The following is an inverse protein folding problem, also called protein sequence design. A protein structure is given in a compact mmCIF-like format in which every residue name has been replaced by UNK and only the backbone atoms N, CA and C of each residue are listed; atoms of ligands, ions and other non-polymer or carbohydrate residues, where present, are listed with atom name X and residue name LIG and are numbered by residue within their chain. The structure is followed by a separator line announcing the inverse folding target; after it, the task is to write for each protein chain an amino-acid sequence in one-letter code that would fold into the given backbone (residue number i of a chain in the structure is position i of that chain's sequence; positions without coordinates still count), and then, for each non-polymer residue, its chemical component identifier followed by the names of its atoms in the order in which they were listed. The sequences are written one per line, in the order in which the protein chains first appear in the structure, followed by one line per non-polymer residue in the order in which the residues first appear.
data_IF_674481332332
#
_entry.id   IF_674481332332
#
_cell.length_a   1.000
_cell.length_b   1.000
_cell.length_c   1.000
_cell.angle_alpha   90.00
_cell.angle_beta   90.00
_cell.angle_gamma   90.00
#
_symmetry.space_group_name_H-M   'P 1'
#
loop_
_entity.id
_entity.type
_entity.pdbx_description
1 polymer ?
#
# COMPACT_ATOMS: atom_id res chain seq x y z
N UNK A 1 9.72 -2.07 12.73
CA UNK A 1 9.18 -2.13 11.34
C UNK A 1 8.68 -1.56 10.51
N UNK A 2 9.25 -1.72 8.83
CA UNK A 2 8.95 -1.03 8.06
C UNK A 2 7.69 -2.02 7.51
N UNK A 3 6.19 -1.14 6.62
CA UNK A 3 5.52 -1.40 6.19
C UNK A 3 5.48 -1.00 4.70
N UNK A 4 5.52 -1.91 3.72
CA UNK A 4 5.45 -1.43 2.64
C UNK A 4 4.12 -1.84 1.46
N UNK A 5 3.27 -1.22 1.12
CA UNK A 5 1.79 -1.06 0.49
C UNK A 5 2.21 -0.89 -1.15
N UNK A 6 2.55 -2.56 -1.51
CA UNK A 6 2.92 -2.41 -2.86
C UNK A 6 1.60 -2.49 -3.76
N UNK A 7 1.14 -1.75 -4.91
CA UNK A 7 0.34 -2.03 -5.96
C UNK A 7 0.13 -0.88 -6.79
N UNK A 8 -0.72 -0.93 -7.90
CA UNK A 8 -0.60 -0.51 -9.41
C UNK A 8 0.17 0.99 -9.36
N UNK A 9 -0.36 1.70 -8.53
CA UNK A 9 0.24 3.21 -8.22
C UNK A 9 0.48 3.18 -6.53
N UNK A 10 1.52 4.10 -6.37
CA UNK A 10 1.78 4.69 -5.01
C UNK A 10 0.66 5.74 -4.39
N UNK A 11 -0.22 6.57 -5.19
CA UNK A 11 -1.03 7.59 -4.26
C UNK A 11 -2.46 7.53 -4.39
N UNK A 12 -2.66 5.82 -5.02
CA UNK A 12 -4.45 5.78 -5.39
C UNK A 12 -4.73 5.04 -4.32
N UNK A 13 -5.26 3.74 -4.40
CA UNK A 13 -5.54 2.38 -3.58
C UNK A 13 -4.62 2.08 -2.47
N UNK A 14 -3.41 2.19 -2.75
CA UNK A 14 -2.28 1.86 -1.94
C UNK A 14 -2.69 2.83 -1.15
N UNK A 15 -2.55 4.26 -1.16
CA UNK A 15 -2.17 5.47 -0.31
C UNK A 15 -4.11 5.52 1.10
N UNK A 16 -5.10 4.90 -0.23
CA UNK A 16 -6.22 4.59 0.73
C UNK A 16 -5.97 3.77 1.70
N UNK A 17 -5.31 2.02 1.44
CA UNK A 17 -5.30 0.87 2.25
C UNK A 17 -3.97 1.53 3.54
N UNK A 18 -3.34 2.11 3.46
CA UNK A 18 -2.41 2.96 4.08
C UNK A 18 -2.85 3.47 5.39
N UNK A 19 -4.01 4.58 4.65
CA UNK A 19 -4.55 5.63 5.39
C UNK A 19 -5.76 5.14 6.41
N UNK A 20 -6.44 3.81 5.70
CA UNK A 20 -7.21 3.30 6.90
C UNK A 20 -6.38 2.38 7.46
N UNK A 21 -5.34 1.90 7.04
CA UNK A 21 -4.75 1.18 7.88
C UNK A 21 -4.33 1.74 9.46
N UNK A 22 -3.63 3.18 9.01
CA UNK A 22 -3.20 3.85 9.84
C UNK A 22 -4.04 4.48 11.21
N UNK A 23 -5.17 4.82 10.48
CA UNK A 23 -6.48 5.59 11.38
C UNK A 23 -7.41 4.80 12.26
N UNK A 24 -7.58 3.21 11.73
CA UNK A 24 -8.52 2.54 13.02
C UNK A 24 -10.22 2.35 11.76
N UNK A 25 -10.32 3.29 11.11
CA UNK A 25 -11.03 3.47 10.60
C UNK A 25 -11.88 2.43 9.51
N UNK A 26 -13.19 3.15 9.23
CA UNK A 26 -13.79 2.28 8.04
C UNK A 26 -14.15 3.21 6.60
N UNK A 27 -14.10 4.99 7.30
CA UNK A 27 -14.46 5.64 6.68
C UNK A 27 -13.43 6.13 5.74
N UNK A 28 -13.76 6.07 4.47
CA UNK A 28 -12.38 6.76 3.45
C UNK A 28 -12.62 8.24 3.34
N UNK A 29 -12.20 9.20 3.88
CA UNK A 29 -12.56 10.58 3.83
C UNK A 29 -11.20 11.18 2.47
N UNK A 30 -11.06 11.41 1.64
CA UNK A 30 -9.87 11.22 0.31
C UNK A 30 -9.51 12.60 0.22
N UNK A 31 -9.91 13.46 0.72
CA UNK A 31 -9.55 15.06 1.18
C UNK A 31 -8.55 15.01 2.59
N UNK A 32 -8.38 14.40 3.21
CA UNK A 32 -7.41 13.90 4.43
C UNK A 32 -5.97 12.93 3.91
N UNK A 33 -6.07 12.87 2.82
CA UNK A 33 -4.88 12.04 2.16
C UNK A 33 -3.88 13.00 1.53
N UNK A 34 -2.91 13.29 1.93
CA UNK A 34 -2.24 14.16 1.62
C UNK A 34 -1.18 13.19 0.36
N UNK A 35 -1.13 14.21 -1.00
CA UNK A 35 -0.80 13.58 -2.11
C UNK A 35 -1.56 12.36 -2.67
N UNK A 36 -3.03 12.10 -2.28
CA UNK A 36 -3.58 11.34 -2.82
C UNK A 36 -4.03 11.77 -4.66
N UNK A 37 -3.65 10.95 -5.74
CA UNK A 37 -3.97 11.26 -7.00
C UNK A 37 -2.71 11.96 -7.81
N UNK A 38 -1.40 12.26 -6.82
CA UNK A 38 -0.68 13.00 -7.50
C UNK A 38 0.53 12.19 -7.78
N UNK A 39 0.13 11.81 -9.58
CA UNK A 39 1.23 11.13 -10.31
C UNK A 39 2.49 11.52 -10.35
N UNK A 40 3.01 12.73 -9.62
CA UNK A 40 3.85 13.55 -9.81
C UNK A 40 4.88 12.52 -8.60
N UNK A 41 4.25 11.94 -7.49
CA UNK A 41 4.90 11.24 -6.76
C UNK A 41 5.02 10.03 -6.92
N UNK A 42 3.98 9.35 -7.87
CA UNK A 42 4.35 7.97 -8.12
C UNK A 42 5.35 8.29 -9.21
N UNK A 43 5.43 8.82 -10.12
CA UNK A 43 6.58 8.97 -11.25
C UNK A 43 7.81 9.06 -10.66
N UNK A 44 8.33 9.29 -9.64
CA UNK A 44 9.02 9.12 -8.57
C UNK A 44 9.90 7.67 -8.66
N UNK A 45 9.45 6.88 -8.30
CA UNK A 45 9.70 5.62 -8.34
C UNK A 45 10.25 5.20 -7.24
N UNK A 46 9.86 5.90 -5.96
CA UNK A 46 10.63 6.00 -4.45
C UNK A 46 9.11 5.53 -3.77
N UNK A 47 9.15 4.40 -2.95
CA UNK A 47 8.35 4.64 -1.62
C UNK A 47 8.06 5.60 -1.09
N UNK A 48 6.61 5.94 -1.07
CA UNK A 48 5.79 7.34 -0.19
C UNK A 48 5.82 7.09 1.08
N UNK A 49 6.34 7.82 2.29
CA UNK A 49 5.87 7.78 3.84
C UNK A 49 4.41 8.28 3.87
N UNK A 50 3.62 7.40 4.05
CA UNK A 50 2.22 7.84 4.52
C UNK A 50 2.38 8.53 6.09
N UNK A 51 2.74 7.58 7.02
CA UNK A 51 2.64 7.93 8.24
C UNK A 51 3.45 6.60 9.47
N UNK A 52 3.41 6.82 10.40
CA UNK A 52 3.56 5.70 11.58
C UNK A 52 2.32 5.76 12.37
N UNK A 53 2.14 3.92 12.58
CA UNK A 53 0.98 3.35 13.76
C UNK A 53 1.68 3.77 15.08
N UNK A 54 0.66 3.07 15.61
CA UNK A 54 0.84 3.30 17.33
C UNK A 54 1.80 2.50 17.76
N UNK A 55 2.30 1.49 16.69
CA UNK A 55 3.64 0.54 17.17
C UNK A 55 4.85 1.19 16.74
N UNK A 56 4.91 1.97 16.30
CA UNK A 56 6.20 2.41 15.58
C UNK A 56 6.57 2.00 14.83
N UNK A 57 5.62 1.31 13.90
CA UNK A 57 6.01 0.96 12.59
C UNK A 57 5.57 1.96 11.23
N UNK A 58 6.44 2.21 10.13
CA UNK A 58 6.61 3.28 9.56
C UNK A 58 6.17 2.47 8.08
N UNK A 59 4.67 3.17 7.43
CA UNK A 59 3.95 2.56 6.49
C UNK A 59 4.32 3.59 5.33
N UNK A 60 4.70 2.66 4.29
CA UNK A 60 4.68 3.59 3.07
C UNK A 60 3.87 2.77 1.95
N UNK A 61 3.89 3.66 0.96
CA UNK A 61 3.39 2.84 -0.40
C UNK A 61 4.23 3.09 -1.49
N UNK A 62 4.10 1.98 -2.55
CA UNK A 62 4.87 2.15 -4.08
C UNK A 62 4.30 1.70 -4.70
N UNK A 63 4.47 1.98 -5.95
CA UNK A 63 3.69 1.70 -7.75
C UNK A 63 4.69 0.92 -8.05
N UNK A 64 4.23 -0.56 -8.48
CA UNK A 64 5.21 -1.44 -9.09
C UNK A 64 4.57 -1.72 -10.11
N UNK A 65 3.05 -0.92 -11.00
CA UNK A 65 2.60 -1.13 -12.44
C UNK A 65 1.88 -2.15 -12.26
N UNK A 66 1.67 -2.40 -13.52
CA UNK A 66 0.23 -3.71 -13.99
C UNK A 66 0.64 -4.50 -13.20
N UNK A 67 1.75 -5.35 -13.08
CA UNK A 67 1.87 -6.65 -12.70
C UNK A 67 2.53 -6.84 -11.27
N UNK A 68 1.74 -6.51 -9.50
CA UNK A 68 1.79 -6.34 -8.62
C UNK A 68 2.63 -7.61 -8.18
N UNK A 69 2.14 -8.70 -8.24
CA UNK A 69 2.41 -10.20 -8.48
C UNK A 69 4.15 -10.03 -8.86
N UNK A 70 4.41 -9.94 -9.60
CA UNK A 70 5.89 -9.99 -10.20
C UNK A 70 6.45 -8.66 -9.21
N UNK A 71 6.03 -7.83 -8.79
CA UNK A 71 6.91 -6.15 -8.33
C UNK A 71 7.11 -6.79 -6.95
N UNK A 72 5.86 -7.62 -6.38
CA UNK A 72 5.99 -8.27 -4.72
C UNK A 72 7.21 -9.28 -5.00
N UNK A 73 7.09 -10.11 -5.60
CA UNK A 73 8.10 -11.20 -5.59
C UNK A 73 9.32 -10.75 -5.75
N UNK A 74 9.53 -9.67 -6.61
CA UNK A 74 10.91 -9.52 -6.33
C UNK A 74 11.41 -8.53 -5.46
N UNK A 75 10.93 -7.53 -4.59
CA UNK A 75 11.06 -7.51 -3.74
C UNK A 75 11.39 -8.21 -2.32
N UNK A 76 10.59 -9.22 -2.64
CA UNK A 76 10.63 -10.01 -1.48
C UNK A 76 12.14 -10.98 -1.61
N UNK A 77 12.11 -11.77 -2.56
CA UNK A 77 12.86 -12.08 -3.05
C UNK A 77 14.29 -11.79 -2.65
N UNK A 78 14.48 -10.09 -3.15
CA UNK A 78 15.28 -9.49 -3.18
C UNK A 78 16.15 -9.06 -1.58
N UNK A 79 14.65 -9.29 -1.00
CA UNK A 79 15.16 -9.05 0.63
C UNK A 79 15.62 -9.89 1.42
N UNK A 80 15.68 -11.28 1.03
CA UNK A 80 15.62 -13.08 1.43
C UNK A 80 17.16 -12.75 1.03
N UNK A 81 17.60 -12.35 -0.08
CA UNK A 81 18.74 -12.17 -0.81
C UNK A 81 20.21 -11.31 -0.18
N UNK A 82 19.24 -10.42 0.87
CA UNK A 82 20.22 -9.51 1.59
C UNK A 82 19.87 -9.88 2.78
N UNK A 83 19.30 -11.16 3.18
CA UNK A 83 19.04 -11.40 4.73
C UNK A 83 18.20 -10.32 5.32
N UNK A 84 17.37 -9.39 4.93
CA UNK A 84 16.94 -8.98 5.51
C UNK A 84 15.91 -9.52 6.53
N UNK A 85 15.12 -9.54 7.40
CA UNK A 85 14.11 -10.32 8.06
C UNK A 85 13.06 -9.79 8.03
N UNK A 86 11.70 -10.43 8.31
CA UNK A 86 10.43 -9.88 7.87
C UNK A 86 9.93 -8.81 8.59
N UNK A 87 10.52 -8.92 10.25
CA UNK A 87 9.97 -8.77 11.13
C UNK A 87 10.93 -6.81 10.94
N UNK A 88 11.76 -6.87 10.22
CA UNK A 88 12.30 -5.30 10.00
C UNK A 88 11.64 -4.73 8.81
N UNK A 89 11.23 -5.52 7.59
CA UNK A 89 10.30 -5.38 6.54
C UNK A 89 9.31 -6.08 6.02
N UNK A 90 8.57 -5.66 6.22
CA UNK A 90 7.09 -6.50 5.49
C UNK A 90 6.36 -5.65 4.22
N UNK A 91 6.73 -6.67 3.50
CA UNK A 91 5.97 -5.64 2.00
C UNK A 91 4.57 -6.24 2.10
N UNK A 92 3.44 -5.51 1.36
CA UNK A 92 2.23 -6.33 1.33
C UNK A 92 2.13 -5.85 0.12
N UNK A 93 0.89 -6.78 -0.80
CA UNK A 93 0.69 -6.45 -2.20
C UNK A 93 -1.19 -6.01 -1.67
N UNK A 94 -1.04 -5.12 -2.53
CA UNK A 94 -2.73 -4.41 -2.27
C UNK A 94 -3.44 -4.22 -3.72
N UNK A 95 -4.17 -5.95 -3.56
CA UNK A 95 -4.75 -6.19 -4.87
C UNK A 95 -6.24 -5.82 -5.37
N UNK A 96 -6.54 -4.98 -6.14
CA UNK A 96 -8.14 -4.60 -6.66
C UNK A 96 -8.30 -4.92 -7.60
N UNK A 97 -9.70 -5.64 -8.01
CA UNK A 97 -10.00 -6.09 -8.82
C UNK A 97 -10.35 -5.17 -10.70
N UNK A 98 -10.19 -4.13 -9.99
CA UNK A 98 -10.07 -2.65 -11.12
C UNK A 98 -8.86 -2.15 -11.85
N UNK A 99 -7.57 -2.93 -11.20
CA UNK A 99 -5.87 -2.35 -11.09
C UNK A 99 -5.85 -2.33 -12.85
N UNK A 100 -6.15 -2.91 -13.75
CA UNK A 100 -6.08 -3.06 -15.29
C UNK A 100 -6.80 -1.28 -15.40
N UNK A 101 -7.90 -0.84 -14.58
CA UNK A 101 -8.65 0.36 -15.46
C UNK A 101 -7.85 1.42 -14.59
N UNK A 102 -7.12 1.27 -13.61
CA UNK A 102 -6.05 2.69 -13.04
C UNK A 102 -5.03 2.37 -13.58
N UNK A 103 -4.56 1.70 -13.90
CA UNK A 103 -3.58 1.60 -15.14
C UNK A 103 -3.34 2.35 -16.09
N UNK A 104 -4.76 2.02 -16.48
CA UNK A 104 -5.07 2.46 -18.01
C UNK A 104 -5.58 4.42 -17.51
N UNK A 105 -5.99 4.25 -16.52
CA UNK A 105 -6.26 5.45 -16.67
C UNK A 105 -4.89 6.66 -16.11
N UNK A 106 -4.05 5.87 -15.22
CA UNK A 106 -2.92 6.56 -15.20
C UNK A 106 -1.87 6.85 -16.38
N UNK A 107 -1.82 6.01 -17.53
CA UNK A 107 -1.51 6.38 -19.11
C UNK A 107 -2.03 7.01 -19.32
N UNK A 108 -3.29 7.80 -19.03
CA UNK A 108 -4.19 8.85 -19.92
C UNK A 108 -4.05 10.09 -19.20
N UNK A 109 -3.19 10.49 -18.05
CA UNK A 109 -2.41 11.68 -17.48
C UNK A 109 -1.31 12.07 -18.54
N UNK A 110 -0.98 11.66 -19.70
CA UNK A 110 0.03 12.40 -20.61
C UNK A 110 -0.84 13.18 -21.51
N UNK A 111 -2.16 13.50 -21.65
CA UNK A 111 -3.03 14.69 -22.05
C UNK A 111 -2.57 15.84 -21.68
N UNK A 112 -2.27 16.80 -22.34
CA UNK A 112 -1.61 18.45 -22.30
C UNK A 112 -3.40 18.98 -22.11
N UNK A 113 -3.26 20.14 -21.29
CA UNK A 113 -4.26 21.03 -20.86
C UNK A 113 -4.49 20.59 -19.52
N UNK A 114 -4.43 19.78 -18.48
CA UNK A 114 -4.63 19.82 -16.84
C UNK A 114 -6.40 18.94 -16.82
N UNK A 115 -6.89 18.51 -17.85
CA UNK A 115 -8.26 17.55 -17.64
C UNK A 115 -7.29 16.62 -17.17
N UNK A 116 -6.27 15.70 -17.35
CA UNK A 116 -5.77 14.40 -16.83
C UNK A 116 -6.48 14.61 -15.01
N UNK A 117 -5.50 15.31 -14.68
CA UNK A 117 -5.93 15.02 -12.95
C UNK A 117 -6.96 15.24 -12.12
N UNK A 118 -7.89 16.25 -12.98
CA UNK A 118 -9.45 15.76 -12.91
C UNK A 118 -10.42 14.97 -13.04
N UNK A 119 -10.19 14.52 -14.08
CA UNK A 119 -10.55 12.91 -14.62
C UNK A 119 -10.13 11.88 -13.75
N UNK A 120 -8.88 12.38 -13.30
CA UNK A 120 -7.70 11.17 -12.77
C UNK A 120 -8.75 11.01 -11.55
N UNK A 121 -8.60 12.11 -10.49
CA UNK A 121 -9.22 12.29 -9.57
C UNK A 121 -10.61 11.72 -8.90
N UNK A 122 -11.99 12.27 -9.73
CA UNK A 122 -13.14 11.84 -10.22
C UNK A 122 -13.28 10.30 -10.26
N UNK A 123 -12.67 9.73 -11.30
CA UNK A 123 -12.87 8.32 -11.86
C UNK A 123 -12.22 7.48 -10.49
N UNK A 124 -11.07 8.06 -9.89
CA UNK A 124 -11.17 6.69 -9.20
C UNK A 124 -11.47 7.30 -8.14
N UNK A 125 -12.09 8.73 -7.47
CA UNK A 125 -13.11 8.60 -6.07
C UNK A 125 -14.04 8.01 -6.34
N UNK A 126 -14.61 7.64 -7.63
CA UNK A 126 -15.80 6.74 -7.73
C UNK A 126 -15.62 5.40 -8.53
N UNK A 127 -14.48 5.31 -8.45
CA UNK A 127 -14.20 3.34 -8.58
C UNK A 127 -13.96 3.24 -6.63
N UNK A 128 -13.26 3.87 -6.07
CA UNK A 128 -13.02 3.61 -5.01
C UNK A 128 -14.04 3.77 -4.08
N UNK A 129 -15.23 4.25 -4.30
CA UNK A 129 -16.36 4.67 -3.52
C UNK A 129 -17.01 2.98 -3.93
N UNK A 130 -16.79 2.62 -5.19
CA UNK A 130 -17.39 1.23 -5.27
C UNK A 130 -16.87 -0.11 -4.84
N UNK A 131 -15.71 0.23 -4.58
CA UNK A 131 -14.29 -1.11 -3.92
C UNK A 131 -14.00 -0.51 -2.62
N UNK A 132 -14.84 0.41 -1.82
CA UNK A 132 -14.59 0.81 -0.35
C UNK A 132 -14.28 -0.79 0.42
N UNK A 133 -15.15 -1.41 0.25
CA UNK A 133 -15.17 -2.60 1.01
C UNK A 133 -13.75 -3.52 0.85
N UNK A 134 -13.88 -3.71 -0.31
CA UNK A 134 -12.52 -4.47 -0.71
C UNK A 134 -11.19 -4.02 -0.06
N UNK A 135 -11.02 -2.58 -0.17
CA UNK A 135 -10.15 -1.48 0.66
C UNK A 135 -9.65 -1.74 1.85
N UNK A 136 -11.06 -1.48 2.58
CA UNK A 136 -11.37 -2.08 3.96
C UNK A 136 -10.63 -3.23 4.43
N UNK A 137 -11.02 -4.53 3.46
CA UNK A 137 -11.08 -5.91 3.94
C UNK A 137 -9.32 -5.62 3.70
N UNK A 138 -8.46 -5.16 2.69
CA UNK A 138 -7.23 -4.81 2.24
C UNK A 138 -6.24 -4.72 3.70
N UNK A 139 -7.13 -3.62 4.68
CA UNK A 139 -6.66 -2.96 5.37
C UNK A 139 -6.48 -3.33 7.20
N UNK A 140 -7.41 -4.35 6.90
CA UNK A 140 -7.99 -5.26 8.03
C UNK A 140 -7.25 -6.58 7.62
N UNK A 141 -7.16 -7.16 6.55
CA UNK A 141 -5.73 -7.89 6.52
C UNK A 141 -4.58 -7.44 6.66
N UNK A 142 -4.34 -6.78 6.31
CA UNK A 142 -2.59 -5.94 6.56
C UNK A 142 -2.61 -5.91 8.21
N UNK A 143 -3.35 -5.69 9.11
CA UNK A 143 -3.98 -5.56 10.72
C UNK A 143 -3.51 -6.83 11.08
N UNK A 144 -4.07 -8.28 10.71
CA UNK A 144 -4.23 -9.10 11.10
C UNK A 144 -2.48 -9.44 10.56
N UNK A 145 -2.28 -9.71 9.58
CA UNK A 145 -0.61 -10.48 9.29
C UNK A 145 0.26 -8.80 10.56
N UNK A 146 0.07 -7.95 10.42
CA UNK A 146 0.96 -7.13 11.67
C UNK A 146 0.77 -7.87 12.85
N UNK A 147 -0.17 -7.75 13.39
CA UNK A 147 -0.56 -8.76 14.92
C UNK A 147 -0.12 -10.04 14.97
N UNK A 148 -0.11 -11.38 13.24
CA UNK A 148 0.26 -12.47 13.88
C UNK A 148 2.10 -12.08 13.96
N UNK A 149 2.76 -11.20 12.66
CA UNK A 149 4.18 -11.06 13.00
C UNK A 149 4.46 -10.50 14.17
N UNK A 150 3.76 -10.05 15.28
CA UNK A 150 4.45 -9.45 16.18
C UNK A 150 4.21 -10.38 17.37
N UNK A 151 2.70 -11.32 17.40
CA UNK A 151 2.94 -12.67 18.46
C UNK A 151 3.80 -13.90 18.22
N UNK A 152 4.26 -14.10 16.96
CA UNK A 152 5.26 -14.93 16.59
C UNK A 152 7.04 -14.27 17.57
N UNK A 153 6.86 -13.09 17.13
CA UNK A 153 7.93 -12.07 17.61
C UNK A 153 8.35 -12.61 19.56
N UNK A 154 7.06 -12.95 20.12
CA UNK A 154 6.85 -12.79 21.29
C UNK A 154 6.47 -14.09 21.83
N UNK A 155 6.74 -15.50 20.87
CA UNK A 155 7.05 -16.26 21.61
C UNK A 155 8.39 -16.54 22.27
N UNK A 156 8.37 -17.24 23.71
CA UNK A 156 9.52 -17.28 24.63
C UNK A 156 10.39 -18.23 23.99
N UNK A 157 11.54 -18.18 23.18
CA UNK A 157 12.91 -19.54 23.35
C UNK A 157 12.23 -19.98 25.13
N UNK A 158 11.68 -20.99 24.95
CA UNK A 158 11.91 -22.56 25.77
C UNK A 158 13.19 -22.34 26.14
N UNK A 159 13.95 -21.99 27.10
CA UNK A 159 14.85 -22.20 27.96
C UNK A 159 14.22 -23.47 29.00
N UNK A 160 15.39 -24.56 28.50
CA UNK A 160 15.39 -25.73 29.47
C UNK A 160 15.83 -26.57 28.31
N UNK A 161 17.17 -26.63 28.31
CA UNK A 161 18.11 -26.76 29.17
C UNK A 161 17.68 -28.99 29.54
N UNK A 162 18.92 -29.52 28.42
CA UNK A 162 20.16 -30.22 29.72
C UNK A 162 18.97 -31.66 30.15
#
# INVERSE_FOLDING_TARGET
MIIVLAGVTAVHHTMVTAHLYLNGTNEVDFSRIKGYGDMSLDAKGTPILIGTDEKGNSVYTLGVGGNIEVGYRAMTEFLQIMSVPVDVILVYPVRLPVETIIWLITKVNCIPWGVGSALNLAITKLLLNRYVGLIQSAAEDLRLQVKNQLASDKSPIIAGDA
#
